data_IF_170423830904
#
_entry.id   IF_170423830904
#
_cell.length_a   1.000
_cell.length_b   1.000
_cell.length_c   1.000
_cell.angle_alpha   90.00
_cell.angle_beta   90.00
_cell.angle_gamma   90.00
#
_symmetry.space_group_name_H-M   'P 1'
#
loop_
_entity.id
_entity.type
_entity.pdbx_description
1 polymer ?
#
# COMPACT_ATOMS: atom_id res chain seq x y z
N UNK A 1 -17.10 -6.60 -18.13
CA UNK A 1 -15.98 -5.25 -18.91
C UNK A 1 -14.98 -5.12 -18.41
N UNK A 2 -13.84 -5.41 -19.09
CA UNK A 2 -12.40 -5.23 -18.80
C UNK A 2 -12.00 -4.24 -20.04
N UNK A 3 -11.94 -3.37 -19.80
CA UNK A 3 -11.81 -2.43 -20.93
C UNK A 3 -10.34 -1.67 -21.07
N UNK A 4 -9.34 -2.33 -19.81
CA UNK A 4 -8.20 -2.40 -19.83
C UNK A 4 -7.30 -2.98 -20.30
N UNK A 5 -8.02 -4.26 -20.52
CA UNK A 5 -7.12 -5.94 -20.83
C UNK A 5 -6.46 -6.24 -19.78
N UNK A 6 -6.68 -5.33 -18.39
CA UNK A 6 -5.83 -6.17 -16.95
C UNK A 6 -6.48 -7.33 -16.49
N UNK A 7 -5.47 -7.90 -16.09
CA UNK A 7 -5.89 -9.40 -15.60
C UNK A 7 -6.11 -9.30 -13.72
N UNK A 8 -7.65 -9.83 -13.66
CA UNK A 8 -8.15 -9.18 -12.24
C UNK A 8 -7.22 -9.89 -11.23
N UNK A 9 -6.05 -9.91 -10.37
CA UNK A 9 -5.83 -10.85 -8.89
C UNK A 9 -7.50 -11.11 -8.06
N UNK A 10 -7.07 -12.44 -7.90
CA UNK A 10 -7.63 -13.53 -6.67
C UNK A 10 -7.70 -12.90 -5.49
N UNK A 11 -8.27 -11.86 -4.78
CA UNK A 11 -8.33 -11.48 -3.35
C UNK A 11 -9.37 -12.72 -2.35
N UNK A 12 -8.58 -12.87 -1.02
CA UNK A 12 -9.67 -13.35 -0.12
C UNK A 12 -10.50 -12.24 0.67
N UNK A 13 -11.06 -12.77 1.07
CA UNK A 13 -12.17 -11.71 2.12
C UNK A 13 -11.32 -11.45 2.98
N UNK A 14 -11.05 -10.56 3.64
CA UNK A 14 -10.27 -10.06 5.09
C UNK A 14 -8.89 -10.74 5.04
N UNK A 15 -7.99 -10.11 3.87
CA UNK A 15 -7.02 -10.62 4.03
C UNK A 15 -6.07 -9.32 3.85
N UNK A 16 -6.16 -8.72 4.53
CA UNK A 16 -5.13 -7.35 4.32
C UNK A 16 -3.75 -7.98 4.32
N UNK A 17 -3.48 -8.77 5.03
CA UNK A 17 -1.63 -9.14 4.94
C UNK A 17 -1.62 -9.43 3.51
N UNK A 18 -2.11 -9.74 2.72
CA UNK A 18 -1.44 -10.05 1.30
C UNK A 18 -2.01 -9.18 0.34
N UNK A 19 -2.48 -7.50 0.89
CA UNK A 19 -2.26 -6.38 0.35
C UNK A 19 -1.34 -5.49 -0.10
N UNK A 20 -0.51 -5.44 -0.50
CA UNK A 20 0.88 -4.68 -0.77
C UNK A 20 0.39 -3.02 -0.02
N UNK A 21 -0.43 -2.54 -0.27
CA UNK A 21 -0.78 -1.45 0.07
C UNK A 21 -1.02 -1.46 1.55
N UNK A 22 -1.83 -2.25 1.96
CA UNK A 22 -2.03 -1.96 3.48
C UNK A 22 -0.93 -3.19 4.60
N UNK A 23 -0.14 -4.17 4.15
CA UNK A 23 1.14 -4.19 4.87
C UNK A 23 2.07 -3.41 5.10
N UNK A 24 2.51 -2.57 4.25
CA UNK A 24 3.46 -1.66 4.16
C UNK A 24 3.30 0.06 4.11
N UNK A 25 2.61 0.52 2.51
CA UNK A 25 1.90 1.58 2.34
C UNK A 25 1.48 2.13 3.85
N UNK A 26 0.22 2.20 3.76
CA UNK A 26 -0.47 2.85 4.69
C UNK A 26 -0.20 2.40 6.17
N UNK A 27 0.42 1.08 6.36
CA UNK A 27 0.84 0.98 7.74
C UNK A 27 2.33 2.03 8.02
N UNK A 28 2.89 2.24 7.27
CA UNK A 28 4.45 3.39 7.28
C UNK A 28 3.66 4.65 7.19
N UNK A 29 2.14 4.99 6.73
CA UNK A 29 1.57 6.24 6.69
C UNK A 29 0.62 6.27 7.74
N UNK A 30 -0.17 5.26 8.57
CA UNK A 30 -0.42 5.41 9.63
C UNK A 30 0.71 5.81 10.98
N UNK A 31 1.83 5.35 10.85
CA UNK A 31 2.82 5.51 12.09
C UNK A 31 2.99 7.40 11.63
N UNK A 32 3.36 7.88 11.03
CA UNK A 32 3.46 9.31 10.24
C UNK A 32 2.36 10.05 10.52
N UNK A 33 1.35 9.46 10.31
CA UNK A 33 -0.25 10.47 10.56
C UNK A 33 -0.42 10.44 11.91
N UNK A 34 -0.23 9.25 12.95
CA UNK A 34 -0.60 9.25 14.21
C UNK A 34 -0.09 10.50 14.98
N UNK A 35 -1.08 10.84 15.51
CA UNK A 35 -1.02 12.43 16.75
C UNK A 35 -0.35 13.34 15.93
N UNK A 36 -0.97 13.45 14.34
CA UNK A 36 -0.66 14.64 13.60
C UNK A 36 -2.70 15.48 13.81
N UNK A 37 -2.51 16.41 13.50
CA UNK A 37 -3.96 16.76 13.17
C UNK A 37 -3.70 17.69 12.04
N UNK A 38 -4.41 18.16 11.07
CA UNK A 38 -4.25 18.52 9.36
C UNK A 38 -5.43 19.63 9.84
N UNK A 39 -5.08 20.85 9.67
CA UNK A 39 -6.17 21.88 9.10
C UNK A 39 -6.58 22.43 8.19
N UNK A 40 -6.11 21.76 6.82
CA UNK A 40 -6.68 21.98 5.45
C UNK A 40 -5.88 20.55 4.87
N UNK A 41 -6.98 20.30 3.75
CA UNK A 41 -6.52 19.52 2.72
C UNK A 41 -5.81 19.32 1.79
N UNK A 42 -4.83 20.48 1.78
CA UNK A 42 -3.71 20.76 1.38
C UNK A 42 -2.38 20.31 1.91
N UNK A 43 -2.57 20.61 3.31
CA UNK A 43 -1.56 19.93 4.15
C UNK A 43 -1.76 18.38 4.21
N UNK A 44 -2.51 17.60 3.93
CA UNK A 44 -2.68 16.01 3.69
C UNK A 44 -2.37 15.57 2.73
N UNK A 45 -2.56 16.44 1.60
CA UNK A 45 -1.87 15.80 0.08
C UNK A 45 -0.56 16.53 0.43
N UNK A 46 0.32 17.73 0.84
CA UNK A 46 1.56 17.41 0.77
C UNK A 46 2.50 16.52 1.66
N UNK A 47 1.83 15.78 2.67
CA UNK A 47 1.96 15.16 3.23
C UNK A 47 1.78 13.97 2.61
N UNK A 48 1.11 13.33 2.27
CA UNK A 48 0.75 12.00 1.43
C UNK A 48 1.86 11.77 0.36
N UNK A 49 2.52 13.06 -0.07
CA UNK A 49 2.98 13.32 -1.36
C UNK A 49 4.04 12.67 -1.46
N UNK A 50 4.92 13.60 -0.05
CA UNK A 50 5.84 13.63 0.72
C UNK A 50 6.18 11.74 1.26
N UNK A 51 5.48 11.08 1.86
CA UNK A 51 5.54 9.91 2.04
C UNK A 51 5.47 8.70 1.26
N UNK A 52 4.57 9.43 0.13
CA UNK A 52 5.16 8.23 -1.44
C UNK A 52 6.84 8.90 -2.42
N UNK A 53 7.21 10.17 -2.02
CA UNK A 53 8.44 10.35 -2.65
C UNK A 53 9.64 9.77 -1.28
N UNK A 54 9.50 9.65 -0.52
CA UNK A 54 10.56 9.49 0.61
C UNK A 54 10.86 7.79 0.47
N UNK A 55 9.80 6.81 0.43
CA UNK A 55 9.91 5.36 -0.03
C UNK A 55 10.86 5.36 -1.19
N UNK A 56 12.09 4.46 -1.31
CA UNK A 56 13.09 3.89 -1.77
C UNK A 56 12.24 2.96 -2.96
N UNK A 57 12.38 3.08 -4.16
CA UNK A 57 11.87 2.30 -5.43
C UNK A 57 11.73 0.34 -5.01
N UNK A 58 13.29 0.17 -4.54
CA UNK A 58 13.61 -1.24 -3.96
C UNK A 58 12.26 -1.69 -2.94
N UNK A 59 12.11 -0.63 -2.33
CA UNK A 59 10.79 -1.15 -1.04
C UNK A 59 9.22 -1.50 -1.72
N UNK A 60 9.00 -1.25 -2.97
CA UNK A 60 7.90 -1.13 -3.45
C UNK A 60 8.03 -2.76 -4.20
N UNK A 61 9.54 -2.97 -4.52
CA UNK A 61 9.93 -4.47 -5.30
C UNK A 61 9.73 -5.67 -4.07
N UNK A 62 10.10 -5.57 -3.06
CA UNK A 62 10.66 -6.06 -2.06
C UNK A 62 8.98 -6.33 -1.54
N UNK A 63 8.27 -5.37 -1.09
CA UNK A 63 6.89 -5.60 -1.05
C UNK A 63 5.94 -6.46 -1.57
N UNK A 64 5.91 -6.29 -2.87
CA UNK A 64 4.84 -7.22 -4.09
C UNK A 64 5.98 -8.69 -4.09
N UNK A 65 7.34 -8.78 -3.86
CA UNK A 65 7.81 -10.04 -3.68
C UNK A 65 7.44 -10.76 -2.62
N UNK A 66 7.14 -9.92 -1.21
CA UNK A 66 6.77 -10.90 -0.47
C UNK A 66 5.16 -11.01 0.02
N UNK A 67 4.73 -10.43 -0.93
CA UNK A 67 2.91 -10.54 -0.19
C UNK A 67 2.95 -11.62 -1.83
N UNK A 68 3.61 -11.85 -2.76
CA UNK A 68 3.51 -12.88 -3.88
C UNK A 68 3.66 -14.56 -2.99
N UNK A 69 5.07 -14.24 -2.31
CA UNK A 69 5.39 -15.24 -1.88
C UNK A 69 4.37 -15.81 -0.79
N UNK A 70 3.62 -15.14 0.40
CA UNK A 70 2.54 -15.27 1.15
C UNK A 70 1.60 -16.18 0.38
N UNK A 71 1.10 -15.03 -0.56
CA UNK A 71 -0.11 -15.71 -1.33
C UNK A 71 0.51 -17.15 -1.94
N UNK A 72 1.65 -17.50 -2.49
CA UNK A 72 1.71 -18.97 -2.68
C UNK A 72 1.49 -19.53 -1.29
N UNK A 73 2.09 -19.47 -0.36
CA UNK A 73 1.98 -20.28 0.87
C UNK A 73 0.83 -20.96 1.27
N UNK A 74 -0.45 -19.80 1.20
CA UNK A 74 -1.43 -19.71 1.54
C UNK A 74 -2.93 -20.64 0.24
N UNK A 75 -2.08 -21.11 -0.63
CA UNK A 75 -2.97 -22.16 -1.43
C UNK A 75 -1.99 -23.34 -1.86
#
# INVERSE_FOLDING_TARGET
>A
MLELGCTKIRQSPYTPDIAPSDCHLLRSMDQFIYGRRFAEVDEVTTVVYDICRSKPTELHRDVNQSVHEKRRNLI
#
